data_IF_791697024682
#
_entry.id   IF_791697024682
#
_cell.length_a   1.000
_cell.length_b   1.000
_cell.length_c   1.000
_cell.angle_alpha   90.00
_cell.angle_beta   90.00
_cell.angle_gamma   90.00
#
_symmetry.space_group_name_H-M   'P 1'
#
loop_
_entity.id
_entity.type
_entity.pdbx_description
1 polymer ?
#
# COMPACT_ATOMS: atom_id res chain seq x y z
N UNK A 1 2.80 1.83 -4.63
CA UNK A 1 3.03 2.25 -6.02
C UNK A 1 2.36 0.91 -7.30
N UNK A 2 2.45 1.26 -8.14
CA UNK A 2 1.93 0.51 -9.08
C UNK A 2 2.07 -0.74 -9.61
N UNK A 3 1.66 -1.84 -8.96
CA UNK A 3 2.68 -3.20 -8.94
C UNK A 3 3.00 -3.47 -10.82
N UNK A 4 3.12 -3.07 -11.84
CA UNK A 4 3.28 -3.33 -13.07
C UNK A 4 4.50 -2.08 -13.13
N UNK A 5 5.05 -1.55 -12.09
CA UNK A 5 6.51 -1.14 -11.85
C UNK A 5 7.35 -1.63 -12.12
N UNK A 6 7.09 -2.70 -11.19
CA UNK A 6 7.95 -3.62 -10.33
C UNK A 6 7.52 -5.34 -10.15
N UNK A 7 8.37 -6.34 -10.29
CA UNK A 7 7.60 -7.56 -9.93
C UNK A 7 7.39 -7.51 -8.44
N UNK A 8 7.61 -6.88 -7.66
CA UNK A 8 7.68 -7.93 -6.05
C UNK A 8 9.55 -9.00 -6.33
N UNK A 9 9.42 -8.96 -4.91
CA UNK A 9 8.67 -8.66 -3.48
C UNK A 9 9.55 -7.27 -3.20
N UNK A 10 8.53 -6.10 -2.33
CA UNK A 10 7.13 -6.20 -1.75
C UNK A 10 6.25 -5.99 -3.02
N UNK A 11 5.06 -7.27 -2.86
CA UNK A 11 3.91 -6.56 -3.80
C UNK A 11 3.07 -5.58 -3.44
N UNK A 12 2.72 -4.86 -4.29
CA UNK A 12 1.68 -3.93 -4.39
C UNK A 12 -0.08 -4.26 -3.74
N UNK A 13 -0.07 -3.57 -2.96
CA UNK A 13 -1.60 -3.86 -2.48
C UNK A 13 -2.24 -3.01 -2.41
N UNK A 14 -3.23 -2.66 -3.28
CA UNK A 14 -4.07 -1.44 -3.73
C UNK A 14 -5.24 -1.43 -2.29
N UNK A 15 -6.02 0.05 -1.91
CA UNK A 15 -7.01 0.49 -1.15
C UNK A 15 -7.93 -0.67 -1.29
N UNK A 16 -8.19 -0.49 -2.49
CA UNK A 16 -9.79 -1.62 -3.14
C UNK A 16 -9.12 -2.79 -2.74
N UNK A 17 -8.00 -3.37 -3.47
CA UNK A 17 -7.47 -4.81 -2.34
C UNK A 17 -8.07 -5.08 -1.00
N UNK A 18 -7.32 -4.15 -0.60
CA UNK A 18 -7.48 -3.92 1.25
C UNK A 18 -8.63 -3.86 1.85
N UNK A 19 -9.83 -3.25 0.68
CA UNK A 19 -11.21 -3.08 1.86
C UNK A 19 -11.81 -4.34 0.82
N UNK A 20 -11.61 -4.82 -0.32
CA UNK A 20 -12.42 -6.02 -1.11
C UNK A 20 -12.00 -7.30 -0.18
N UNK A 21 -10.75 -7.53 0.67
CA UNK A 21 -10.54 -8.64 1.24
C UNK A 21 -10.69 -8.48 2.38
N UNK A 22 -11.07 -7.75 3.52
CA UNK A 22 -10.54 -7.33 4.65
C UNK A 22 -12.37 -6.28 4.95
N UNK A 23 -12.48 -5.85 4.67
CA UNK A 23 -13.82 -4.94 4.58
C UNK A 23 -14.96 -5.54 5.11
N UNK A 24 -15.20 -6.92 4.55
CA UNK A 24 -16.75 -7.38 5.28
C UNK A 24 -16.44 -7.83 6.66
N UNK A 25 -15.60 -7.71 6.92
CA UNK A 25 -15.47 -8.10 8.50
C UNK A 25 -14.92 -7.23 9.46
N UNK A 26 -13.80 -6.45 9.02
CA UNK A 26 -13.23 -5.51 9.85
C UNK A 26 -13.97 -3.91 9.26
N UNK A 27 -13.91 -3.17 9.98
CA UNK A 27 -14.13 -1.65 10.00
C UNK A 27 -12.49 -1.37 9.79
N UNK A 28 -12.00 -0.70 8.34
CA UNK A 28 -11.04 -0.06 8.12
C UNK A 28 -10.97 1.48 8.19
N UNK A 29 -10.12 1.83 9.23
CA UNK A 29 -9.65 3.48 9.10
C UNK A 29 -8.56 3.46 8.64
N UNK A 30 -7.98 4.24 7.56
CA UNK A 30 -6.96 5.00 6.78
C UNK A 30 -6.71 5.86 8.14
N UNK A 31 -5.58 5.44 9.05
CA UNK A 31 -4.42 6.32 10.04
C UNK A 31 -3.90 7.10 8.83
N UNK A 32 -2.96 6.80 7.80
CA UNK A 32 -1.93 7.29 7.46
C UNK A 32 -1.84 7.16 5.75
N UNK A 33 -1.31 8.18 4.90
CA UNK A 33 -1.39 7.54 3.95
C UNK A 33 0.21 8.49 3.25
N UNK A 34 1.24 8.25 3.05
CA UNK A 34 2.52 8.75 2.69
C UNK A 34 3.08 8.36 1.08
N UNK A 35 3.63 9.49 0.58
CA UNK A 35 4.90 9.26 -0.96
C UNK A 35 6.20 8.80 0.21
N UNK A 36 6.36 7.49 0.62
CA UNK A 36 8.27 6.96 0.88
C UNK A 36 8.47 7.01 -0.21
N UNK A 37 8.71 7.35 -1.65
CA UNK A 37 9.47 6.56 -2.14
C UNK A 37 10.83 7.18 -2.10
N UNK A 38 11.04 8.36 -1.25
CA UNK A 38 12.53 8.79 -1.35
C UNK A 38 12.98 8.81 0.14
N UNK A 39 12.61 7.17 0.98
CA UNK A 39 13.04 6.93 1.95
C UNK A 39 13.37 5.77 1.34
N UNK A 40 13.55 5.10 0.33
CA UNK A 40 13.67 3.70 -0.40
C UNK A 40 14.45 3.56 -1.22
N UNK A 41 15.35 3.83 -1.16
CA UNK A 41 16.33 3.52 -2.32
C UNK A 41 16.21 2.39 -3.72
N UNK A 42 15.84 1.29 -2.98
CA UNK A 42 15.76 0.30 -3.84
C UNK A 42 14.42 0.00 -4.75
N UNK A 43 13.44 1.21 -4.99
CA UNK A 43 12.40 0.99 -5.03
C UNK A 43 12.75 2.35 -6.55
N UNK A 44 13.70 3.17 -6.43
CA UNK A 44 13.87 4.60 -7.17
C UNK A 44 14.52 3.63 -8.31
N UNK A 45 15.83 2.74 -7.26
CA UNK A 45 16.65 1.72 -8.65
C UNK A 45 15.84 0.83 -9.53
N UNK A 46 14.55 0.48 -9.39
CA UNK A 46 13.50 -0.16 -9.62
C UNK A 46 12.72 0.37 -10.76
N UNK A 47 12.85 1.53 -10.99
CA UNK A 47 12.11 2.27 -11.84
C UNK A 47 10.43 3.06 -11.16
N UNK A 48 10.18 2.64 -9.87
CA UNK A 48 8.97 2.94 -9.80
C UNK A 48 8.99 4.53 -9.53
N UNK A 49 7.77 5.35 -9.76
CA UNK A 49 7.54 6.13 -9.74
C UNK A 49 6.85 7.28 -8.64
N UNK A 50 6.06 6.11 -7.95
CA UNK A 50 5.41 6.55 -6.59
C UNK A 50 5.38 5.60 -5.72
N UNK A 51 5.35 5.46 -4.31
CA UNK A 51 5.76 5.10 -3.00
C UNK A 51 4.55 5.35 -2.30
N UNK A 52 3.09 4.88 -2.55
CA UNK A 52 2.19 5.59 -1.34
C UNK A 52 2.63 4.07 0.22
N UNK A 53 2.76 4.50 1.22
CA UNK A 53 2.42 3.65 2.76
C UNK A 53 1.60 4.30 3.05
N UNK A 54 0.30 3.23 3.28
CA UNK A 54 -0.87 3.21 4.00
C UNK A 54 -0.92 2.16 5.21
N UNK A 55 -1.25 3.16 6.16
CA UNK A 55 -1.44 2.65 7.37
C UNK A 55 -3.21 2.15 8.12
N UNK A 56 -3.46 1.59 8.12
CA UNK A 56 -4.85 1.23 8.67
C UNK A 56 -5.06 0.81 10.35
N UNK A 57 -6.52 1.11 10.80
CA UNK A 57 -6.75 0.60 11.86
C UNK A 57 -7.36 -0.59 11.74
N UNK A 58 -7.50 -1.49 12.05
CA UNK A 58 -8.82 -2.47 11.83
C UNK A 58 -9.53 -2.57 13.08
N UNK A 59 -10.76 -2.74 13.50
CA UNK A 59 -11.60 -2.56 14.03
C UNK A 59 -12.63 -3.79 14.07
N UNK A 60 -13.36 -4.72 15.05
CA UNK A 60 -14.32 -5.31 14.84
C UNK A 60 -15.75 -4.25 15.12
N UNK A 61 -16.83 -3.99 14.55
CA UNK A 61 -17.84 -3.96 14.46
C UNK A 61 -18.72 -4.06 15.37
#
# INVERSE_FOLDING_TARGET
YNQDEMPGPPFSVGDDEVQRLLGDAWRLEVLQEQDVLGESWKFLQAGVKRLDERVYRLSRG
#
